data_IF_981625550678
#
_entry.id   IF_981625550678
#
_cell.length_a   1.000
_cell.length_b   1.000
_cell.length_c   1.000
_cell.angle_alpha   90.00
_cell.angle_beta   90.00
_cell.angle_gamma   90.00
#
_symmetry.space_group_name_H-M   'P 1'
#
loop_
_entity.id
_entity.type
_entity.pdbx_description
1 polymer ?
#
# COMPACT_ATOMS: atom_id res chain seq x y z
N UNK A 1 16.76 13.69 -4.53
CA UNK A 1 16.53 13.67 -2.95
C UNK A 1 15.36 12.56 -2.72
N UNK A 2 15.68 11.51 -1.85
CA UNK A 2 14.84 10.09 -2.17
C UNK A 2 13.53 10.45 -1.56
N UNK A 3 12.62 10.55 -2.28
CA UNK A 3 11.45 11.10 -2.49
C UNK A 3 10.29 9.95 -1.41
N UNK A 4 10.82 9.83 -0.41
CA UNK A 4 10.39 8.46 0.29
C UNK A 4 8.71 8.92 0.84
N UNK A 5 8.29 8.07 0.15
CA UNK A 5 6.48 8.08 0.69
C UNK A 5 6.40 8.16 1.85
N UNK A 6 5.31 9.05 2.65
CA UNK A 6 5.01 9.00 4.30
C UNK A 6 4.69 7.74 4.58
N UNK A 7 4.60 6.65 3.79
CA UNK A 7 4.35 5.36 4.63
C UNK A 7 4.90 4.60 5.44
N UNK A 8 4.40 3.72 6.62
CA UNK A 8 4.50 3.01 6.99
C UNK A 8 5.43 1.11 6.33
N UNK A 9 5.88 0.71 6.52
CA UNK A 9 6.35 -0.57 6.21
C UNK A 9 5.00 -1.55 5.67
N UNK A 10 3.82 -1.62 6.67
CA UNK A 10 3.01 -2.49 6.34
C UNK A 10 2.06 -2.21 5.16
N UNK A 11 2.22 -0.54 5.14
CA UNK A 11 1.23 0.26 4.33
C UNK A 11 2.06 0.10 2.91
N UNK A 12 3.50 0.53 2.60
CA UNK A 12 4.39 -0.24 1.63
C UNK A 12 4.05 -1.69 1.28
N UNK A 13 4.10 -2.27 1.88
CA UNK A 13 4.02 -4.21 1.80
C UNK A 13 2.90 -3.92 0.99
N UNK A 14 1.83 -3.92 1.49
CA UNK A 14 0.43 -3.93 1.28
C UNK A 14 0.29 -3.59 0.17
N UNK A 15 0.27 -2.11 -0.65
CA UNK A 15 0.23 -1.96 -1.50
C UNK A 15 0.70 -2.67 -2.64
N UNK A 16 2.27 -3.17 -2.10
CA UNK A 16 3.38 -3.75 -3.14
C UNK A 16 2.86 -5.03 -3.45
N UNK A 17 2.38 -6.00 -2.64
CA UNK A 17 1.41 -7.11 -2.71
C UNK A 17 -0.02 -7.00 -3.42
N UNK A 18 -0.79 -5.69 -3.66
CA UNK A 18 -1.28 -5.55 -4.37
C UNK A 18 -1.47 -5.61 -5.83
N UNK A 19 -0.39 -4.74 -6.16
CA UNK A 19 0.68 -5.01 -7.03
C UNK A 19 0.90 -6.04 -7.93
N UNK A 20 1.47 -6.82 -7.36
CA UNK A 20 1.52 -8.47 -7.76
C UNK A 20 0.65 -9.30 -8.09
N UNK A 21 -1.23 -8.53 -7.67
CA UNK A 21 -1.78 -9.45 -8.23
C UNK A 21 -2.26 -10.36 -7.20
N UNK A 22 -2.38 -9.84 -5.74
CA UNK A 22 -2.49 -10.44 -4.49
C UNK A 22 -3.60 -9.71 -3.93
N UNK A 23 -4.64 -10.60 -3.66
CA UNK A 23 -6.26 -9.86 -2.71
C UNK A 23 -5.56 -9.52 -1.94
N UNK A 24 -6.84 -8.82 -1.09
CA UNK A 24 -6.53 -8.72 0.25
C UNK A 24 -6.55 -9.75 1.38
N UNK A 25 -7.56 -10.55 1.12
CA UNK A 25 -7.43 -11.89 1.46
C UNK A 25 -5.84 -12.62 1.89
N UNK A 26 -5.55 -12.41 0.67
CA UNK A 26 -3.85 -12.87 0.50
C UNK A 26 -2.79 -12.21 1.28
N UNK A 27 -2.77 -10.60 1.35
CA UNK A 27 -2.26 -9.84 1.67
C UNK A 27 -2.59 -10.03 3.32
N UNK A 28 -3.69 -9.99 4.23
CA UNK A 28 -4.11 -10.58 5.36
C UNK A 28 -3.24 -11.43 5.56
N UNK A 29 -3.23 -12.14 5.10
CA UNK A 29 -2.60 -14.00 5.50
C UNK A 29 -0.88 -14.04 5.88
N UNK A 30 -0.77 -12.96 4.59
CA UNK A 30 1.05 -12.90 4.43
C UNK A 30 1.50 -12.00 5.34
N UNK A 31 0.87 -10.79 5.88
CA UNK A 31 1.23 -9.92 6.87
C UNK A 31 0.53 -10.25 8.35
N UNK A 32 -0.22 -11.66 8.37
CA UNK A 32 -0.77 -12.32 9.75
C UNK A 32 -1.48 -10.86 10.46
N UNK A 33 -3.02 -10.75 9.38
CA UNK A 33 -3.56 -9.63 10.08
C UNK A 33 -4.59 -10.07 9.72
N UNK A 34 -5.83 -9.27 10.06
CA UNK A 34 -7.24 -9.24 10.19
C UNK A 34 -7.52 -8.42 8.28
N UNK A 35 -8.40 -8.79 7.70
CA UNK A 35 -8.78 -8.12 6.55
C UNK A 35 -9.28 -6.81 6.81
N UNK A 36 -10.06 -6.48 7.81
CA UNK A 36 -10.17 -5.16 8.01
C UNK A 36 -9.25 -4.20 9.09
N UNK A 37 -7.58 -4.80 9.24
CA UNK A 37 -6.67 -4.11 9.44
C UNK A 37 -6.00 -3.52 8.62
N UNK A 38 -6.21 -4.43 7.29
CA UNK A 38 -5.20 -4.28 5.96
C UNK A 38 -6.10 -3.20 5.19
N UNK A 39 -7.80 -3.14 5.22
CA UNK A 39 -8.52 -1.94 4.35
C UNK A 39 -7.97 -1.13 5.42
N UNK A 40 -7.84 -0.94 6.72
CA UNK A 40 -7.66 0.53 7.21
C UNK A 40 -6.55 0.78 6.90
N UNK A 41 -5.06 0.25 7.29
CA UNK A 41 -4.06 -0.04 6.54
C UNK A 41 -3.79 1.18 5.36
N UNK A 42 -4.72 0.41 4.38
CA UNK A 42 -4.75 0.95 3.11
C UNK A 42 -5.17 2.30 2.93
N UNK A 43 -6.62 2.65 3.27
CA UNK A 43 -7.13 3.69 3.76
C UNK A 43 -6.28 4.60 4.21
N UNK A 44 -5.63 4.69 5.75
CA UNK A 44 -4.66 5.61 6.06
C UNK A 44 -3.63 6.03 4.93
N UNK A 45 -3.10 4.95 3.90
CA UNK A 45 -2.25 4.79 3.09
C UNK A 45 -2.51 6.02 2.01
N UNK A 46 -3.98 5.98 1.39
CA UNK A 46 -4.58 6.82 0.43
C UNK A 46 -4.51 7.99 0.93
N UNK A 47 -4.97 8.59 2.39
CA UNK A 47 -4.67 9.52 2.97
C UNK A 47 -3.57 10.19 2.72
N UNK A 48 -2.47 9.66 3.55
CA UNK A 48 -1.11 9.89 3.33
C UNK A 48 -0.82 10.44 2.30
N UNK A 49 -0.98 9.32 1.06
CA UNK A 49 -0.80 9.73 -0.22
C UNK A 49 -1.42 10.37 -1.09
N UNK A 50 -2.76 11.01 -0.53
CA UNK A 50 -3.37 12.02 -0.88
C UNK A 50 -4.35 11.80 -1.86
N UNK A 51 -4.65 10.37 -2.29
CA UNK A 51 -4.93 9.57 -3.61
C UNK A 51 -6.27 9.15 -3.31
N UNK A 52 -7.29 8.93 -4.22
CA UNK A 52 -8.72 8.60 -4.19
C UNK A 52 -8.98 7.02 -4.40
N UNK A 53 -8.13 6.09 -4.82
CA UNK A 53 -8.32 4.93 -4.96
C UNK A 53 -6.49 4.12 -4.88
N UNK A 54 -6.40 2.95 -4.59
CA UNK A 54 -5.35 2.07 -4.43
C UNK A 54 -4.39 1.87 -5.58
N UNK A 55 -5.38 1.76 -7.11
CA UNK A 55 -4.82 1.87 -8.20
C UNK A 55 -3.87 3.38 -8.34
N UNK A 56 -4.34 3.96 -7.68
CA UNK A 56 -3.02 5.70 -7.82
C UNK A 56 -2.21 5.56 -6.74
N UNK A 57 -2.46 4.84 -5.49
CA UNK A 57 -1.47 4.46 -4.49
C UNK A 57 -0.60 3.50 -4.96
N UNK A 58 -0.80 2.62 -5.93
CA UNK A 58 0.33 2.14 -6.13
C UNK A 58 1.15 2.59 -7.58
N UNK A 59 0.55 3.29 -7.97
CA UNK A 59 1.47 4.06 -9.02
C UNK A 59 2.08 5.19 -8.43
N UNK A 60 1.89 5.39 -7.73
CA UNK A 60 2.73 6.96 -6.34
C UNK A 60 3.67 6.02 -6.16
N UNK A 61 3.46 4.51 -5.51
CA UNK A 61 4.79 3.93 -4.98
C UNK A 61 5.56 3.25 -6.34
N UNK A 62 5.24 3.41 -7.54
CA UNK A 62 6.29 3.05 -8.45
C UNK A 62 7.36 3.97 -8.92
N UNK A 63 6.29 5.35 -9.11
CA UNK A 63 6.81 6.15 -9.09
C UNK A 63 8.16 6.95 -8.64
N UNK A 64 8.14 6.37 -6.95
CA UNK A 64 8.96 6.83 -6.20
C UNK A 64 9.95 5.21 -5.65
N UNK A 65 10.01 4.51 -6.40
CA UNK A 65 11.48 3.72 -6.29
C UNK A 65 11.61 3.38 -8.21
N UNK A 66 11.13 4.42 -8.92
CA UNK A 66 12.24 4.49 -10.15
C UNK A 66 13.06 5.40 -10.11
N UNK A 67 13.55 6.36 -9.36
CA UNK A 67 14.58 7.17 -9.13
C UNK A 67 16.37 6.94 -8.50
#
# INVERSE_FOLDING_TARGET
MANTLPLCPLQMNSLRWLKQGRTLEEVAVIEGLSIGDIERCLADALVLLGVASIEEAILKIEHSQSE
#
